data_IF_818510336467
#
_entry.id   IF_818510336467
#
_cell.length_a   1.000
_cell.length_b   1.000
_cell.length_c   1.000
_cell.angle_alpha   90.00
_cell.angle_beta   90.00
_cell.angle_gamma   90.00
#
_symmetry.space_group_name_H-M   'P 1'
#
loop_
_entity.id
_entity.type
_entity.pdbx_description
1 polymer ?
#
# COMPACT_ATOMS: atom_id res chain seq x y z
N UNK A 1 4.45 29.69 -30.81
CA UNK A 1 3.13 30.78 -30.44
C UNK A 1 3.51 31.51 -28.94
N UNK A 2 4.16 32.43 -28.78
CA UNK A 2 4.18 32.89 -26.88
C UNK A 2 5.16 32.70 -26.70
N UNK A 3 6.35 33.44 -26.17
CA UNK A 3 6.38 34.43 -25.40
C UNK A 3 7.31 34.57 -24.03
N UNK A 4 8.42 34.48 -23.85
CA UNK A 4 9.09 34.68 -22.68
C UNK A 4 9.80 35.65 -22.12
N UNK A 5 9.52 36.61 -21.29
CA UNK A 5 9.61 37.62 -20.14
C UNK A 5 10.30 38.43 -20.15
N UNK A 6 10.49 39.70 -20.21
CA UNK A 6 11.60 41.04 -19.43
C UNK A 6 12.48 40.86 -18.24
N UNK A 7 13.43 41.25 -18.29
CA UNK A 7 14.31 41.25 -17.02
C UNK A 7 15.31 41.95 -17.39
N UNK A 8 15.18 43.31 -16.76
CA UNK A 8 16.52 44.12 -17.16
C UNK A 8 17.31 44.12 -16.05
N UNK A 9 18.50 44.77 -16.99
CA UNK A 9 19.88 44.88 -16.55
C UNK A 9 20.81 46.08 -16.84
N UNK A 10 21.22 46.99 -16.09
CA UNK A 10 21.48 48.21 -17.24
C UNK A 10 22.70 48.20 -18.19
N UNK A 11 22.66 48.91 -19.45
CA UNK A 11 23.54 48.88 -20.13
C UNK A 11 24.11 50.54 -20.00
N UNK A 12 25.41 50.34 -19.45
CA UNK A 12 26.21 51.60 -20.06
C UNK A 12 26.29 51.70 -21.60
N UNK A 13 26.45 53.16 -22.14
CA UNK A 13 26.50 53.81 -23.34
C UNK A 13 27.64 53.13 -24.27
N UNK A 14 28.26 51.98 -24.60
CA UNK A 14 29.14 51.98 -25.56
C UNK A 14 29.15 52.84 -26.70
N UNK A 15 29.77 54.06 -26.50
CA UNK A 15 30.11 54.72 -27.50
C UNK A 15 30.72 54.19 -28.39
N UNK A 16 30.13 55.18 -29.62
CA UNK A 16 30.25 54.67 -31.32
C UNK A 16 31.98 54.43 -31.88
N UNK A 17 32.99 53.03 -31.98
CA UNK A 17 33.61 52.97 -32.04
C UNK A 17 33.63 53.17 -33.72
N UNK A 18 34.24 54.53 -34.04
CA UNK A 18 34.76 54.98 -35.32
C UNK A 18 33.79 55.11 -36.80
N UNK A 19 33.84 56.45 -36.87
CA UNK A 19 33.37 56.32 -38.00
C UNK A 19 34.57 56.36 -39.12
N UNK A 20 34.08 55.42 -40.20
CA UNK A 20 34.57 55.03 -41.00
C UNK A 20 34.77 55.89 -42.09
N UNK A 21 36.08 56.40 -42.43
CA UNK A 21 36.48 57.46 -43.55
C UNK A 21 36.57 56.48 -44.45
N UNK A 22 35.92 56.68 -45.51
CA UNK A 22 35.72 56.39 -46.93
C UNK A 22 36.97 56.49 -47.71
N UNK A 23 37.94 57.08 -46.96
CA UNK A 23 39.31 56.96 -47.52
C UNK A 23 40.45 56.01 -47.18
N UNK A 24 40.21 55.23 -46.34
CA UNK A 24 40.93 54.58 -45.37
C UNK A 24 41.16 52.70 -45.68
N UNK A 25 40.97 53.37 -47.12
CA UNK A 25 41.11 51.22 -47.81
C UNK A 25 42.31 51.01 -46.93
N UNK A 26 42.84 49.33 -46.79
CA UNK A 26 44.01 48.67 -46.22
C UNK A 26 45.05 49.47 -47.17
N UNK A 27 46.05 49.98 -45.79
CA UNK A 27 47.19 50.50 -46.39
C UNK A 27 48.10 49.67 -47.30
N UNK A 28 48.63 49.64 -48.40
CA UNK A 28 49.47 48.33 -49.24
C UNK A 28 49.96 47.66 -48.58
N UNK A 29 50.49 48.05 -47.55
CA UNK A 29 51.58 47.74 -46.41
C UNK A 29 51.18 46.33 -45.50
N UNK A 30 49.52 46.65 -45.25
CA UNK A 30 48.87 45.48 -44.08
C UNK A 30 48.56 44.33 -44.81
N UNK A 31 47.97 44.63 -46.55
CA UNK A 31 47.58 43.52 -47.48
C UNK A 31 49.06 42.87 -47.83
N UNK A 32 50.35 43.72 -48.01
CA UNK A 32 51.59 42.34 -48.54
C UNK A 32 51.59 41.69 -47.40
N UNK A 33 51.50 42.29 -45.87
CA UNK A 33 52.29 41.67 -44.73
C UNK A 33 51.16 40.06 -44.34
N UNK A 34 49.71 40.47 -45.16
CA UNK A 34 48.72 39.17 -44.63
C UNK A 34 48.98 38.34 -45.76
N UNK A 35 49.40 38.55 -47.15
CA UNK A 35 49.66 38.24 -48.21
C UNK A 35 50.80 37.36 -48.39
N UNK A 36 52.04 37.97 -47.73
CA UNK A 36 53.68 37.16 -47.53
C UNK A 36 52.86 36.32 -46.03
N UNK A 37 52.46 36.25 -45.37
CA UNK A 37 52.29 34.99 -44.19
C UNK A 37 51.40 33.97 -45.07
N UNK A 38 50.63 33.98 -45.83
CA UNK A 38 49.39 33.36 -46.75
C UNK A 38 50.47 32.78 -47.63
N UNK A 39 51.68 33.06 -48.15
CA UNK A 39 52.19 32.77 -49.09
C UNK A 39 53.01 31.78 -48.57
N UNK A 40 53.79 32.39 -47.68
CA UNK A 40 54.67 31.58 -46.33
C UNK A 40 53.96 30.38 -46.28
N UNK A 41 52.75 30.16 -45.09
CA UNK A 41 52.26 29.15 -45.09
C UNK A 41 51.90 28.39 -46.48
N UNK A 42 51.68 28.40 -47.23
CA UNK A 42 51.17 27.67 -49.27
C UNK A 42 52.33 26.91 -49.57
N UNK A 43 53.44 27.66 -49.25
CA UNK A 43 54.83 27.40 -49.54
C UNK A 43 55.24 26.22 -48.70
N UNK A 44 55.17 26.26 -47.51
CA UNK A 44 55.59 25.58 -46.56
C UNK A 44 54.47 23.79 -46.36
N UNK A 45 53.30 24.29 -46.81
CA UNK A 45 52.84 23.19 -47.24
C UNK A 45 53.01 22.44 -48.20
N UNK A 46 52.73 23.40 -49.45
CA UNK A 46 53.32 22.48 -50.32
C UNK A 46 55.04 21.41 -50.37
N UNK A 47 56.14 22.03 -49.62
CA UNK A 47 57.46 21.58 -48.95
C UNK A 47 56.99 20.71 -48.38
N UNK A 48 56.52 20.74 -47.33
CA UNK A 48 56.37 19.29 -46.04
C UNK A 48 55.18 18.73 -46.40
N UNK A 49 54.15 18.41 -47.19
CA UNK A 49 52.94 18.23 -47.95
C UNK A 49 53.32 16.72 -47.53
N UNK A 50 54.31 15.95 -48.72
CA UNK A 50 54.80 14.59 -49.07
C UNK A 50 55.27 14.30 -47.13
N UNK A 51 55.59 14.87 -45.99
CA UNK A 51 56.32 14.64 -45.17
C UNK A 51 55.73 14.44 -44.14
N UNK A 52 54.48 15.24 -44.12
CA UNK A 52 53.37 15.22 -43.31
C UNK A 52 52.28 14.01 -43.94
N UNK A 53 52.32 13.71 -45.24
CA UNK A 53 51.59 12.76 -45.31
C UNK A 53 52.08 11.33 -44.57
N UNK A 54 53.36 11.05 -45.14
CA UNK A 54 54.01 10.04 -44.51
C UNK A 54 54.11 10.24 -43.06
N UNK A 55 54.03 11.33 -42.24
CA UNK A 55 53.98 11.16 -41.02
C UNK A 55 52.87 10.75 -40.00
N UNK A 56 51.57 11.15 -41.45
CA UNK A 56 50.35 11.03 -40.55
C UNK A 56 49.83 9.47 -41.31
N UNK A 57 50.45 8.79 -42.11
CA UNK A 57 50.41 7.29 -42.32
C UNK A 57 51.16 6.17 -40.99
N UNK A 58 52.52 6.96 -41.09
CA UNK A 58 53.23 6.13 -39.63
C UNK A 58 52.37 6.37 -38.74
N UNK A 59 51.72 6.81 -38.00
CA UNK A 59 50.87 7.59 -36.89
C UNK A 59 49.87 7.01 -36.74
N UNK A 60 48.98 6.54 -37.68
CA UNK A 60 47.91 6.18 -37.65
C UNK A 60 48.18 4.45 -37.62
N UNK A 61 49.03 4.25 -38.56
CA UNK A 61 49.76 2.75 -38.00
C UNK A 61 49.99 2.54 -36.57
N UNK A 62 50.68 3.94 -36.04
CA UNK A 62 51.27 3.12 -34.65
C UNK A 62 50.25 3.21 -33.47
N UNK A 63 48.61 3.94 -33.95
CA UNK A 63 47.64 4.20 -33.27
C UNK A 63 47.03 2.72 -33.78
N UNK A 64 46.47 2.11 -34.47
CA UNK A 64 46.19 0.38 -35.36
C UNK A 64 46.73 -0.26 -34.34
N UNK A 65 48.16 -0.50 -34.35
CA UNK A 65 49.40 -1.41 -33.32
C UNK A 65 49.02 -1.16 -32.08
N UNK A 66 48.85 -0.46 -31.47
CA UNK A 66 48.23 0.01 -29.98
C UNK A 66 46.90 -0.36 -29.63
N UNK A 67 46.24 -0.20 -30.74
CA UNK A 67 44.61 -0.57 -30.31
C UNK A 67 44.86 -2.09 -30.03
N UNK A 68 45.25 -2.77 -31.45
CA UNK A 68 44.98 -4.14 -31.77
C UNK A 68 45.82 -4.74 -30.82
N UNK A 69 46.71 -4.39 -29.68
CA UNK A 69 47.70 -4.57 -28.68
C UNK A 69 46.76 -4.65 -27.14
N UNK A 70 46.16 -3.83 -27.55
CA UNK A 70 45.40 -3.50 -26.18
C UNK A 70 43.89 -4.36 -26.37
N UNK A 71 43.35 -4.44 -27.56
CA UNK A 71 42.52 -5.58 -28.20
C UNK A 71 42.52 -6.74 -27.20
N UNK A 72 43.83 -7.49 -27.92
CA UNK A 72 44.44 -8.83 -27.87
C UNK A 72 44.85 -9.19 -26.12
N UNK A 73 45.17 -8.23 -25.93
CA UNK A 73 45.40 -7.93 -24.19
C UNK A 73 44.38 -8.71 -23.86
N UNK A 74 43.35 -7.65 -23.67
CA UNK A 74 41.50 -7.51 -23.29
C UNK A 74 41.21 -9.39 -23.82
N UNK A 75 41.01 -9.60 -25.11
CA UNK A 75 40.74 -10.93 -25.27
C UNK A 75 41.84 -11.93 -24.55
N UNK A 76 42.54 -12.25 -24.32
CA UNK A 76 43.85 -12.99 -23.08
C UNK A 76 43.03 -13.17 -21.64
N UNK A 77 42.96 -11.63 -21.20
CA UNK A 77 42.53 -12.01 -20.10
C UNK A 77 41.01 -11.93 -19.89
N UNK A 78 40.15 -11.80 -21.05
CA UNK A 78 38.71 -12.25 -20.65
C UNK A 78 39.02 -13.99 -21.08
N UNK A 79 39.16 -14.10 -22.05
CA UNK A 79 39.33 -15.96 -22.37
C UNK A 79 40.55 -16.55 -21.59
N UNK A 80 41.73 -16.21 -21.41
CA UNK A 80 42.59 -17.23 -20.73
C UNK A 80 42.86 -17.15 -19.08
N UNK A 81 42.74 -15.98 -18.82
CA UNK A 81 42.95 -15.66 -17.03
C UNK A 81 42.08 -15.24 -16.13
N UNK A 82 40.85 -14.70 -16.81
CA UNK A 82 39.84 -14.35 -15.89
C UNK A 82 38.98 -14.93 -16.31
N UNK A 83 38.73 -15.96 -17.10
CA UNK A 83 37.14 -17.04 -17.62
C UNK A 83 37.13 -17.49 -16.38
N UNK A 84 37.07 -18.39 -15.54
CA UNK A 84 36.72 -18.79 -13.73
C UNK A 84 36.17 -17.76 -13.45
N UNK A 85 36.97 -16.72 -13.23
CA UNK A 85 36.14 -15.59 -11.72
C UNK A 85 35.10 -15.03 -12.62
N UNK A 86 34.81 -14.42 -13.70
CA UNK A 86 33.58 -14.32 -14.61
C UNK A 86 32.19 -15.47 -15.05
N UNK A 87 33.27 -16.66 -15.13
CA UNK A 87 31.74 -17.74 -14.42
C UNK A 87 31.10 -17.95 -13.35
N UNK A 88 31.96 -17.35 -12.29
CA UNK A 88 31.22 -17.23 -11.37
C UNK A 88 30.33 -16.22 -10.91
N UNK A 89 30.45 -15.18 -11.50
CA UNK A 89 29.67 -14.11 -11.70
C UNK A 89 28.00 -14.62 -12.58
N UNK A 90 28.39 -15.03 -13.56
CA UNK A 90 27.37 -15.52 -14.46
C UNK A 90 26.33 -16.77 -13.77
N UNK A 91 27.09 -17.29 -13.11
CA UNK A 91 26.15 -18.78 -11.85
C UNK A 91 26.21 -17.73 -10.97
N UNK A 92 26.52 -16.71 -10.15
CA UNK A 92 25.77 -15.83 -8.90
C UNK A 92 24.45 -15.34 -9.24
N UNK A 93 24.40 -14.89 -10.69
CA UNK A 93 23.14 -14.56 -10.85
C UNK A 93 21.95 -15.31 -11.28
N UNK A 94 22.27 -16.43 -11.57
CA UNK A 94 21.14 -17.92 -11.62
C UNK A 94 21.31 -18.45 -10.03
N UNK A 95 21.89 -18.38 -9.49
CA UNK A 95 21.66 -19.09 -8.45
C UNK A 95 21.27 -18.16 -7.42
N UNK A 96 20.52 -17.40 -7.86
CA UNK A 96 19.31 -16.50 -6.86
C UNK A 96 17.86 -17.13 -7.45
N UNK A 97 18.14 -17.30 -8.90
CA UNK A 97 16.78 -17.88 -9.83
C UNK A 97 15.91 -19.20 -9.47
N UNK A 98 16.66 -20.18 -8.50
CA UNK A 98 16.27 -21.50 -7.75
C UNK A 98 15.46 -21.39 -6.49
N UNK A 99 16.18 -19.85 -5.92
CA UNK A 99 15.57 -19.49 -4.65
C UNK A 99 14.23 -18.29 -5.27
N UNK A 100 14.00 -17.85 -6.45
CA UNK A 100 13.39 -16.88 -6.61
C UNK A 100 11.75 -17.41 -6.54
N UNK A 101 11.99 -18.62 -6.72
CA UNK A 101 10.45 -19.89 -6.51
C UNK A 101 10.38 -20.15 -5.31
N UNK A 102 11.04 -20.27 -4.68
CA UNK A 102 10.83 -21.08 -2.94
C UNK A 102 10.39 -19.19 -2.31
N UNK A 103 10.96 -18.08 -2.96
CA UNK A 103 10.77 -16.72 -2.09
C UNK A 103 8.71 -16.64 -2.72
N UNK A 104 8.58 -16.68 -4.13
CA UNK A 104 7.61 -16.81 -4.87
C UNK A 104 6.44 -17.52 -3.50
N UNK A 105 6.70 -18.85 -3.66
CA UNK A 105 5.60 -19.84 -3.28
C UNK A 105 5.40 -19.67 -1.02
N UNK A 106 6.80 -19.14 -0.95
CA UNK A 106 6.47 -17.89 1.05
C UNK A 106 5.65 -16.78 0.28
N UNK A 107 5.54 -16.09 -0.61
CA UNK A 107 4.18 -15.37 -0.94
C UNK A 107 2.81 -15.12 -0.90
N UNK A 108 2.89 -16.80 -1.01
CA UNK A 108 1.43 -16.89 -1.57
C UNK A 108 0.53 -17.07 -0.16
N UNK A 109 -0.64 -16.50 -0.09
CA UNK A 109 -1.11 -16.52 1.24
C UNK A 109 -1.70 -17.97 1.52
N UNK A 110 -1.62 -18.21 2.83
CA UNK A 110 -2.30 -19.61 3.44
C UNK A 110 -3.86 -19.34 3.05
N UNK A 111 -4.09 -20.53 3.00
CA UNK A 111 -5.83 -21.12 3.02
C UNK A 111 -6.64 -20.26 4.34
N UNK A 112 -7.75 -19.27 4.53
CA UNK A 112 -8.39 -19.41 5.62
C UNK A 112 -8.68 -20.55 6.17
N UNK A 113 -8.91 -20.14 7.68
CA UNK A 113 -8.94 -21.05 8.41
C UNK A 113 -10.40 -21.20 8.90
N UNK A 114 -11.48 -22.51 8.67
CA UNK A 114 -12.98 -22.19 9.15
C UNK A 114 -13.27 -23.06 9.83
N UNK A 115 -14.00 -22.54 10.97
CA UNK A 115 -14.12 -23.01 12.02
C UNK A 115 -15.40 -23.69 12.07
N UNK A 116 -15.80 -25.11 12.50
CA UNK A 116 -17.38 -25.63 13.11
C UNK A 116 -18.31 -24.60 12.94
N UNK A 117 -19.66 -25.14 12.27
CA UNK A 117 -20.55 -24.34 11.98
C UNK A 117 -21.33 -24.85 13.59
N UNK A 118 -21.87 -23.77 13.88
CA UNK A 118 -22.94 -23.92 15.15
C UNK A 118 -24.17 -23.63 14.54
N UNK A 119 -25.27 -24.13 15.17
CA UNK A 119 -27.27 -23.57 15.08
C UNK A 119 -27.38 -23.37 16.98
N UNK A 120 -27.63 -22.19 16.99
CA UNK A 120 -28.03 -21.09 18.34
C UNK A 120 -29.46 -21.22 17.89
N UNK A 121 -30.49 -21.39 19.28
CA UNK A 121 -31.41 -21.44 19.18
C UNK A 121 -31.73 -19.86 19.59
N UNK A 122 -33.00 -19.03 18.84
CA UNK A 122 -33.05 -17.74 18.91
C UNK A 122 -34.67 -17.90 19.20
N UNK A 123 -35.42 -17.71 19.79
CA UNK A 123 -36.94 -17.44 19.59
C UNK A 123 -37.80 -18.00 18.81
N UNK A 124 -37.65 -19.36 18.85
CA UNK A 124 -38.89 -19.98 17.75
C UNK A 124 -38.05 -20.07 16.70
N UNK A 125 -36.71 -19.77 16.22
CA UNK A 125 -35.94 -19.39 15.05
C UNK A 125 -34.69 -19.84 15.12
N UNK A 126 -33.42 -19.91 14.15
CA UNK A 126 -32.45 -20.29 14.65
C UNK A 126 -31.08 -18.94 14.32
N UNK A 127 -30.23 -19.25 14.55
CA UNK A 127 -28.75 -18.43 14.43
C UNK A 127 -27.95 -19.37 13.70
N UNK A 128 -27.37 -19.27 12.57
CA UNK A 128 -26.59 -20.19 12.26
C UNK A 128 -24.93 -19.16 12.36
N UNK A 129 -23.84 -19.55 12.84
CA UNK A 129 -22.71 -19.31 13.45
C UNK A 129 -21.34 -19.77 13.27
N UNK A 130 -20.18 -19.36 12.25
CA UNK A 130 -18.94 -20.12 11.79
C UNK A 130 -18.10 -18.57 12.62
N UNK A 131 -16.92 -19.43 12.99
CA UNK A 131 -15.78 -18.55 12.89
C UNK A 131 -15.03 -18.95 11.64
N UNK A 132 -14.70 -17.62 11.30
CA UNK A 132 -13.10 -17.68 10.25
C UNK A 132 -12.38 -16.34 10.61
N UNK A 133 -11.13 -17.29 9.97
CA UNK A 133 -9.50 -16.36 10.29
C UNK A 133 -8.79 -16.49 9.05
N UNK A 134 -8.29 -15.32 9.06
CA UNK A 134 -7.45 -14.86 7.90
C UNK A 134 -5.66 -15.03 8.79
N UNK A 135 -5.55 -16.10 8.65
CA UNK A 135 -3.53 -16.68 9.12
C UNK A 135 -2.67 -15.39 8.57
N UNK A 136 -3.04 -14.68 7.61
CA UNK A 136 -1.87 -14.20 6.76
C UNK A 136 -1.38 -12.50 7.20
N UNK A 137 -0.54 -12.40 7.84
CA UNK A 137 -0.13 -11.22 8.43
C UNK A 137 -0.42 -10.02 6.77
N UNK A 138 0.19 -10.63 5.78
CA UNK A 138 0.39 -9.63 4.61
C UNK A 138 -0.47 -9.31 3.42
N UNK A 139 -1.49 -10.53 4.07
CA UNK A 139 -2.75 -10.11 2.67
C UNK A 139 -4.13 -10.16 3.57
N UNK A 140 -5.32 -9.37 3.02
CA UNK A 140 -6.48 -8.95 3.21
C UNK A 140 -6.86 -9.95 2.40
N UNK A 141 -8.10 -10.74 2.80
CA UNK A 141 -8.68 -11.33 1.86
C UNK A 141 -10.60 -10.73 2.21
N UNK A 142 -11.44 -10.61 0.30
CA UNK A 142 -12.17 -10.34 0.25
C UNK A 142 -13.06 -11.77 0.06
N UNK A 143 -14.13 -12.84 1.00
CA UNK A 143 -14.65 -13.49 0.67
C UNK A 143 -15.95 -13.42 0.40
N UNK A 144 -16.72 -13.85 -0.67
CA UNK A 144 -17.93 -13.83 -1.04
C UNK A 144 -18.32 -15.19 -0.22
N UNK A 145 -19.52 -15.43 0.35
CA UNK A 145 -19.95 -16.70 1.00
C UNK A 145 -21.60 -16.65 1.67
N UNK A 146 -21.96 -17.85 1.42
CA UNK A 146 -23.16 -18.25 1.68
C UNK A 146 -23.56 -19.18 2.63
N UNK A 147 -24.46 -19.35 3.27
CA UNK A 147 -24.16 -20.70 4.66
C UNK A 147 -25.80 -21.12 3.88
N UNK A 148 -25.26 -22.69 3.60
CA UNK A 148 -26.07 -23.74 3.08
C UNK A 148 -26.74 -24.29 4.14
N UNK A 149 -27.80 -25.01 4.66
CA UNK A 149 -28.41 -25.76 5.43
C UNK A 149 -29.82 -26.64 4.88
N UNK A 150 -29.66 -27.75 5.02
CA UNK A 150 -30.77 -28.71 4.11
C UNK A 150 -30.24 -28.72 3.05
N UNK A 151 -31.44 -28.22 1.45
CA UNK A 151 -31.66 -28.03 0.77
C UNK A 151 -31.91 -26.24 0.51
N UNK A 152 -31.22 -25.13 1.12
CA UNK A 152 -31.71 -23.85 1.32
C UNK A 152 -30.61 -23.42 1.25
N UNK A 153 -30.47 -22.02 0.80
CA UNK A 153 -29.18 -21.42 1.12
C UNK A 153 -29.62 -20.00 1.47
N UNK A 154 -28.42 -19.43 2.26
CA UNK A 154 -28.58 -17.93 2.56
C UNK A 154 -28.56 -16.69 1.63
N UNK A 155 -28.69 -15.23 1.44
CA UNK A 155 -28.63 -14.68 0.76
C UNK A 155 -26.89 -15.01 0.59
N UNK A 156 -25.86 -14.07 -0.33
CA UNK A 156 -24.75 -14.42 -0.07
C UNK A 156 -24.07 -12.88 0.02
N UNK A 157 -23.21 -13.03 0.86
CA UNK A 157 -22.72 -12.04 1.63
C UNK A 157 -21.11 -11.99 1.48
N UNK A 158 -20.50 -10.59 1.55
CA UNK A 158 -19.10 -10.05 1.87
C UNK A 158 -18.87 -10.14 2.78
N UNK A 159 -17.78 -10.56 3.30
CA UNK A 159 -16.54 -10.28 4.42
C UNK A 159 -15.13 -10.30 3.69
N UNK A 160 -14.83 -8.92 4.71
CA UNK A 160 -13.77 -8.30 4.74
C UNK A 160 -12.24 -8.88 6.10
N UNK A 161 -11.50 -9.76 5.53
CA UNK A 161 -10.63 -10.37 6.87
C UNK A 161 -9.60 -9.46 6.68
N UNK A 162 -9.22 -8.55 7.68
CA UNK A 162 -8.16 -8.14 7.64
C UNK A 162 -7.22 -9.32 8.22
N UNK A 163 -5.42 -8.86 8.17
CA UNK A 163 -4.62 -9.64 8.69
C UNK A 163 -4.46 -10.46 9.66
N UNK A 164 -4.89 -11.40 10.43
CA UNK A 164 -4.43 -12.38 11.66
C UNK A 164 -5.64 -12.06 12.28
N UNK A 165 -6.61 -12.28 11.73
CA UNK A 165 -8.41 -11.80 12.50
C UNK A 165 -8.90 -13.29 12.23
N UNK A 166 -9.70 -13.14 13.42
CA UNK A 166 -10.84 -13.67 13.80
C UNK A 166 -12.17 -13.23 13.37
N UNK A 167 -13.08 -13.55 12.40
CA UNK A 167 -14.62 -12.86 13.13
C UNK A 167 -15.83 -14.05 12.59
N UNK A 168 -16.61 -13.69 13.21
CA UNK A 168 -18.08 -14.48 12.92
C UNK A 168 -18.28 -14.08 11.99
N UNK A 169 -19.36 -15.21 10.87
CA UNK A 169 -19.84 -15.29 10.19
C UNK A 169 -21.24 -15.99 10.35
N UNK A 170 -22.24 -15.15 10.32
CA UNK A 170 -23.69 -15.00 10.58
C UNK A 170 -24.85 -14.95 9.97
N UNK A 171 -25.49 -16.42 9.75
CA UNK A 171 -27.33 -15.86 9.56
C UNK A 171 -27.92 -15.85 10.72
N UNK A 172 -28.83 -14.59 10.27
CA UNK A 172 -29.44 -14.68 11.81
C UNK A 172 -30.86 -15.15 11.22
N UNK A 173 -31.81 -15.07 12.52
CA UNK A 173 -33.00 -15.57 12.17
C UNK A 173 -33.75 -16.58 10.93
N UNK A 174 -32.63 -17.79 10.58
CA UNK A 174 -33.22 -18.95 9.71
C UNK A 174 -34.39 -19.30 10.22
N UNK A 175 -35.33 -20.02 9.32
CA UNK A 175 -36.54 -19.92 9.84
C UNK A 175 -36.41 -22.00 9.84
N UNK A 176 -37.67 -21.66 10.47
CA UNK A 176 -38.12 -23.71 11.25
C UNK A 176 -37.76 -24.33 9.97
N UNK A 177 -38.06 -25.95 10.28
CA UNK A 177 -37.20 -26.47 11.05
C UNK A 177 -36.08 -26.63 11.53
N UNK A 178 -35.55 -26.69 12.47
CA UNK A 178 -33.88 -26.85 12.77
C UNK A 178 -33.29 -27.11 11.56
N UNK A 179 -31.88 -26.17 11.25
CA UNK A 179 -31.44 -26.64 10.36
C UNK A 179 -30.32 -28.12 10.35
N UNK A 180 -30.53 -28.71 9.36
CA UNK A 180 -29.11 -29.87 9.39
C UNK A 180 -28.24 -29.46 8.57
N UNK A 181 -27.07 -30.14 9.04
CA UNK A 181 -25.96 -30.21 8.51
C UNK A 181 -25.73 -28.87 7.82
N UNK A 182 -25.48 -27.47 8.52
CA UNK A 182 -25.30 -26.65 7.90
C UNK A 182 -23.95 -26.57 7.68
N UNK A 183 -23.19 -25.73 6.12
CA UNK A 183 -21.89 -25.59 6.14
C UNK A 183 -22.11 -24.18 4.89
N UNK A 184 -20.83 -23.67 5.69
CA UNK A 184 -20.09 -22.38 5.26
C UNK A 184 -19.97 -22.56 3.41
N UNK A 185 -20.35 -22.18 2.51
CA UNK A 185 -20.00 -22.30 1.09
C UNK A 185 -19.09 -21.21 1.13
N UNK A 186 -17.73 -21.11 0.93
CA UNK A 186 -17.03 -19.66 0.20
C UNK A 186 -17.17 -19.86 -1.33
N UNK A 187 -17.53 -19.22 -1.84
CA UNK A 187 -17.91 -19.19 -3.46
C UNK A 187 -16.51 -18.44 -4.18
N UNK A 188 -16.49 -17.22 -3.45
CA UNK A 188 -14.64 -16.66 -3.78
C UNK A 188 -13.88 -16.13 -2.96
N UNK A 189 -12.82 -15.92 -2.83
CA UNK A 189 -11.50 -15.87 -2.08
C UNK A 189 -11.11 -14.87 -3.18
N UNK A 190 -10.56 -13.48 -2.60
CA UNK A 190 -10.05 -12.71 -3.53
C UNK A 190 -9.00 -11.95 -2.34
N UNK A 191 -7.71 -12.23 -2.67
CA UNK A 191 -6.52 -11.57 -1.90
C UNK A 191 -5.76 -10.47 -2.28
N UNK A 192 -5.92 -9.63 -1.78
CA UNK A 192 -4.97 -8.67 -1.71
C UNK A 192 -3.41 -8.52 -0.72
N UNK A 193 -2.56 -8.34 -1.65
CA UNK A 193 -1.63 -8.36 -0.58
C UNK A 193 -0.76 -6.90 -0.76
N UNK A 194 -0.97 -7.01 0.84
CA UNK A 194 -0.21 -5.14 1.49
C UNK A 194 1.19 -4.86 0.85
N UNK A 195 1.35 -3.71 0.00
CA UNK A 195 2.60 -2.93 -0.38
C UNK A 195 3.17 -2.86 0.80
N UNK A 196 4.23 -3.47 0.99
CA UNK A 196 5.47 -3.16 2.35
C UNK A 196 6.05 -1.80 1.87
N UNK A 197 6.11 -0.94 0.92
CA UNK A 197 6.79 0.03 0.83
C UNK A 197 5.23 1.02 1.69
N UNK A 198 4.36 0.95 1.13
CA UNK A 198 3.73 1.50 1.79
C UNK A 198 3.14 1.63 2.93
N UNK A 199 2.52 -0.07 3.67
CA UNK A 199 2.92 -0.11 4.94
C UNK A 199 4.32 -1.57 5.52
N UNK A 200 4.98 -0.84 5.82
CA UNK A 200 5.69 -1.87 5.88
C UNK A 200 5.67 -2.66 7.26
N UNK A 201 4.86 -2.47 8.22
CA UNK A 201 4.44 -3.51 9.03
C UNK A 201 2.62 -3.20 9.22
N UNK A 202 1.98 -4.23 8.77
CA UNK A 202 0.74 -4.51 8.40
C UNK A 202 0.25 -5.00 9.76
N UNK A 203 0.45 -5.62 10.70
CA UNK A 203 -0.34 -5.66 11.79
C UNK A 203 0.42 -4.62 13.01
N UNK A 204 1.36 -3.70 13.00
CA UNK A 204 1.91 -2.88 13.79
C UNK A 204 0.26 -1.45 12.95
N UNK A 205 0.33 -1.44 11.50
CA UNK A 205 -0.66 -0.26 11.25
C UNK A 205 -2.10 -0.66 11.28
N UNK A 206 -2.63 -2.13 11.35
CA UNK A 206 -3.51 -2.34 11.54
C UNK A 206 -4.20 -2.24 13.03
N UNK A 207 -3.45 -1.87 14.19
CA UNK A 207 -3.26 -2.13 15.90
C UNK A 207 -3.41 -0.50 16.10
N UNK A 208 -2.78 0.54 14.99
CA UNK A 208 -2.90 1.86 15.09
C UNK A 208 -3.99 2.56 14.57
N UNK A 209 -4.61 1.68 13.86
CA UNK A 209 -5.87 1.92 13.70
C UNK A 209 -7.19 1.65 14.24
N UNK A 210 -7.06 0.29 14.93
CA UNK A 210 -8.12 -0.22 14.91
C UNK A 210 -7.63 -0.97 16.18
N UNK A 211 -7.87 -0.43 17.35
CA UNK A 211 -7.33 -1.09 18.62
C UNK A 211 -8.55 0.15 19.68
N UNK A 212 -9.49 -0.91 19.85
CA UNK A 212 -11.18 -0.47 20.79
C UNK A 212 -11.24 -1.55 21.73
N UNK A 213 -10.92 -1.56 22.87
CA UNK A 213 -11.17 -1.60 24.04
C UNK A 213 -13.17 -2.11 24.66
N UNK A 214 -13.08 -3.15 25.15
CA UNK A 214 -14.58 -3.65 25.70
C UNK A 214 -14.15 -3.89 27.08
N UNK A 215 -14.24 -2.94 28.07
CA UNK A 215 -14.06 -3.29 29.79
C UNK A 215 -14.88 -3.72 29.99
N UNK A 216 -15.37 -4.13 31.44
CA UNK A 216 -16.62 -4.24 32.34
C UNK A 216 -17.43 -5.28 31.48
N UNK A 217 -17.52 -6.00 30.74
CA UNK A 217 -18.65 -6.50 29.88
C UNK A 217 -19.04 -7.06 30.98
N UNK A 218 -20.53 -7.12 30.90
CA UNK A 218 -21.89 -7.48 32.31
C UNK A 218 -23.09 -8.02 30.88
N UNK A 219 -23.93 -8.96 31.77
CA UNK A 219 -24.85 -9.36 30.69
C UNK A 219 -26.21 -9.21 32.14
N UNK A 220 -27.17 -8.27 31.54
CA UNK A 220 -27.96 -7.70 32.32
C UNK A 220 -29.22 -8.23 31.98
N UNK A 221 -29.98 -9.78 32.70
CA UNK A 221 -31.20 -10.47 32.10
C UNK A 221 -32.57 -10.52 32.18
N UNK A 222 -32.60 -9.48 33.72
CA UNK A 222 -33.79 -9.49 33.99
C UNK A 222 -34.56 -8.57 33.87
N UNK A 223 -34.17 -7.40 32.63
CA UNK A 223 -35.07 -6.67 32.34
C UNK A 223 -36.58 -6.92 31.57
N UNK A 224 -37.85 -6.95 32.22
CA UNK A 224 -39.17 -6.84 31.55
C UNK A 224 -39.15 -5.46 31.32
N UNK A 225 -39.54 -5.40 29.48
CA UNK A 225 -39.80 -4.05 29.13
C UNK A 225 -41.74 -4.58 28.48
N UNK A 226 -42.67 -4.04 29.34
CA UNK A 226 -44.02 -4.65 28.89
C UNK A 226 -44.17 -6.12 29.48
N UNK A 227 -44.81 -6.65 28.26
CA UNK A 227 -44.60 -7.97 28.47
C UNK A 227 -43.47 -8.85 27.66
N UNK A 228 -42.43 -8.55 27.69
CA UNK A 228 -41.57 -8.37 26.69
C UNK A 228 -40.15 -8.74 27.95
N UNK A 229 -39.48 -9.63 27.66
CA UNK A 229 -38.02 -9.93 28.71
C UNK A 229 -37.19 -9.55 27.85
N UNK A 230 -36.37 -8.36 28.18
CA UNK A 230 -34.98 -7.94 27.37
C UNK A 230 -33.98 -8.07 28.16
N UNK A 231 -32.87 -8.59 27.60
CA UNK A 231 -31.53 -8.91 28.60
C UNK A 231 -30.67 -7.53 27.61
N UNK A 232 -29.48 -7.76 27.83
CA UNK A 232 -28.76 -6.54 27.82
C UNK A 232 -26.99 -6.85 27.67
N UNK A 233 -26.00 -6.52 27.19
CA UNK A 233 -24.77 -6.65 27.03
C UNK A 233 -24.11 -4.96 27.20
N UNK A 234 -23.75 -4.78 28.43
CA UNK A 234 -23.16 -3.95 28.62
C UNK A 234 -21.62 -3.79 29.14
N UNK A 235 -20.99 -2.85 28.71
CA UNK A 235 -19.51 -2.85 28.58
C UNK A 235 -19.07 -1.09 28.84
N UNK A 236 -17.97 -0.72 29.40
CA UNK A 236 -17.20 0.31 28.45
C UNK A 236 -16.54 0.27 27.50
N UNK A 237 -16.41 1.26 26.37
CA UNK A 237 -15.72 1.19 25.32
C UNK A 237 -14.48 2.34 25.36
N UNK A 238 -14.03 1.84 25.15
CA UNK A 238 -12.57 2.63 24.55
C UNK A 238 -11.46 2.78 23.23
N UNK A 239 -12.16 3.97 22.73
CA UNK A 239 -11.26 3.94 20.94
C UNK A 239 -9.72 4.25 21.45
N UNK A 240 -9.17 3.72 21.85
CA UNK A 240 -7.65 3.56 21.96
C UNK A 240 -6.76 3.84 20.54
N UNK A 241 -7.31 4.57 19.84
CA UNK A 241 -6.69 4.86 18.46
C UNK A 241 -6.88 6.11 17.89
N UNK A 242 -6.15 6.89 17.42
CA UNK A 242 -5.96 8.49 16.69
C UNK A 242 -6.96 8.54 15.73
N UNK A 243 -7.78 7.48 15.58
CA UNK A 243 -8.89 7.89 14.22
C UNK A 243 -10.09 7.35 14.75
N UNK A 244 -11.32 8.31 14.13
CA UNK A 244 -12.96 7.81 14.42
C UNK A 244 -13.32 7.37 12.98
N UNK A 245 -14.25 6.54 13.47
CA UNK A 245 -14.78 5.93 13.05
C UNK A 245 -16.72 6.51 12.50
N UNK A 246 -17.51 6.72 11.29
CA UNK A 246 -18.50 6.76 11.48
C UNK A 246 -19.89 5.50 11.74
N UNK A 247 -19.21 4.29 11.23
CA UNK A 247 -19.74 2.91 11.60
C UNK A 247 -18.77 1.94 12.05
N UNK A 248 -19.12 1.13 12.72
CA UNK A 248 -18.41 0.14 13.39
C UNK A 248 -19.23 -1.23 13.45
N UNK A 249 -18.82 -2.31 12.63
CA UNK A 249 -20.28 -3.64 13.28
C UNK A 249 -19.04 -4.11 14.37
N UNK A 250 -20.27 -4.62 15.13
CA UNK A 250 -19.99 -4.85 16.83
C UNK A 250 -20.68 -6.24 17.22
N UNK A 251 -20.04 -7.35 16.66
CA UNK A 251 -20.61 -9.12 16.98
C UNK A 251 -20.50 -9.30 18.55
N UNK A 252 -20.87 -9.75 19.35
CA UNK A 252 -21.68 -10.06 20.63
C UNK A 252 -21.79 -11.53 20.69
N UNK A 253 -20.55 -12.40 21.19
CA UNK A 253 -21.11 -14.00 21.24
C UNK A 253 -21.37 -13.98 22.44
N UNK A 254 -22.11 -14.86 23.38
CA UNK A 254 -21.89 -15.19 24.48
C UNK A 254 -21.32 -16.59 24.72
N UNK A 255 -20.88 -16.94 25.27
CA UNK A 255 -20.32 -18.31 25.49
C UNK A 255 -20.89 -19.33 26.92
N UNK A 256 -20.44 -20.47 27.32
CA UNK A 256 -21.02 -21.47 28.25
C UNK A 256 -20.18 -22.25 28.14
N UNK A 257 -19.50 -22.81 29.31
CA UNK A 257 -18.40 -24.04 28.95
C UNK A 257 -17.56 -23.87 27.45
N UNK A 258 -17.07 -22.91 26.72
CA UNK A 258 -16.19 -23.28 25.71
C UNK A 258 -17.17 -22.71 24.55
N UNK A 259 -18.28 -23.14 24.67
CA UNK A 259 -19.47 -23.26 23.93
C UNK A 259 -20.08 -22.16 23.68
N UNK A 260 -20.31 -21.28 21.89
CA UNK A 260 -21.43 -20.30 21.80
C UNK A 260 -22.92 -20.50 22.07
N UNK A 261 -23.14 -20.12 22.57
CA UNK A 261 -25.05 -20.07 23.07
C UNK A 261 -25.38 -19.06 22.50
N UNK A 262 -25.09 -17.76 22.25
CA UNK A 262 -26.00 -16.63 21.48
C UNK A 262 -25.12 -15.71 21.25
N UNK A 263 -25.29 -15.28 19.80
CA UNK A 263 -25.09 -14.41 19.02
C UNK A 263 -25.74 -13.46 18.88
N UNK A 264 -25.26 -11.77 18.32
CA UNK A 264 -25.97 -11.12 17.91
C UNK A 264 -25.05 -9.51 17.48
N UNK A 265 -25.91 -8.94 16.52
CA UNK A 265 -24.94 -7.70 16.17
C UNK A 265 -25.11 -6.30 16.13
N UNK A 266 -24.95 -5.30 16.56
CA UNK A 266 -24.93 -3.87 16.52
C UNK A 266 -24.17 -3.26 15.91
N UNK A 267 -24.64 -1.63 15.73
CA UNK A 267 -23.77 -1.02 14.95
C UNK A 267 -23.60 0.12 15.60
N UNK A 268 -22.25 0.16 15.78
CA UNK A 268 -21.96 1.46 16.77
C UNK A 268 -20.94 2.52 15.97
N UNK A 269 -21.68 3.79 15.76
CA UNK A 269 -22.01 4.68 15.33
C UNK A 269 -21.08 5.62 15.87
N UNK A 270 -20.25 7.13 15.22
CA UNK A 270 -19.63 8.02 15.65
C UNK A 270 -18.63 7.74 16.74
N UNK A 271 -17.73 6.88 16.49
CA UNK A 271 -17.31 6.51 17.62
C UNK A 271 -15.53 7.49 17.29
N UNK A 272 -15.67 8.59 17.93
CA UNK A 272 -14.42 9.58 18.23
C UNK A 272 -12.93 8.95 18.36
N UNK A 273 -11.97 9.56 17.93
CA UNK A 273 -10.60 9.45 18.79
C UNK A 273 -10.72 9.55 20.20
N UNK A 274 -9.89 8.86 20.82
CA UNK A 274 -9.94 8.70 22.33
C UNK A 274 -10.70 8.53 22.98
N UNK A 275 -12.34 8.48 22.43
CA UNK A 275 -13.22 8.43 22.68
C UNK A 275 -13.63 7.10 24.20
N UNK A 276 -14.08 7.79 25.43
CA UNK A 276 -14.78 6.47 26.49
C UNK A 276 -15.92 6.67 26.41
N UNK A 277 -16.81 5.68 26.25
CA UNK A 277 -18.69 5.61 26.24
C UNK A 277 -19.17 4.36 26.73
N UNK A 278 -20.43 4.25 27.22
CA UNK A 278 -20.74 3.19 27.40
C UNK A 278 -21.50 2.28 26.33
N UNK A 279 -21.55 1.37 25.90
CA UNK A 279 -21.67 0.39 24.92
C UNK A 279 -23.30 -0.67 25.65
N UNK A 280 -24.07 -0.30 24.82
CA UNK A 280 -25.20 -1.42 25.31
C UNK A 280 -25.67 -2.31 23.77
N UNK A 281 -25.84 -3.67 24.08
CA UNK A 281 -26.71 -3.97 22.84
C UNK A 281 -27.41 -5.24 23.81
N UNK A 282 -29.29 -4.79 23.27
CA UNK A 282 -30.27 -5.43 23.21
C UNK A 282 -30.40 -6.62 22.34
N UNK A 283 -30.54 -7.56 23.62
CA UNK A 283 -31.17 -9.05 23.39
C UNK A 283 -32.60 -9.13 23.18
N UNK A 284 -33.61 -8.31 22.30
CA UNK A 284 -34.95 -8.63 22.36
C UNK A 284 -35.60 -10.19 22.61
N UNK A 285 -36.62 -10.57 23.63
CA UNK A 285 -36.83 -11.60 23.71
C UNK A 285 -35.79 -12.65 24.93
N UNK A 286 -34.76 -12.09 25.09
CA UNK A 286 -33.94 -12.76 25.89
C UNK A 286 -32.63 -13.68 25.52
N UNK A 287 -31.91 -13.20 26.55
CA UNK A 287 -30.69 -14.14 26.13
C UNK A 287 -30.21 -15.46 27.15
N UNK A 288 -29.70 -16.39 26.93
CA UNK A 288 -28.92 -17.31 27.77
C UNK A 288 -27.78 -16.58 28.51
N UNK A 289 -27.90 -17.09 29.89
CA UNK A 289 -27.08 -16.54 30.55
C UNK A 289 -25.30 -16.98 30.27
N UNK A 290 -24.65 -15.78 29.71
CA UNK A 290 -23.08 -16.24 29.44
C UNK A 290 -21.82 -16.15 30.44
N UNK A 291 -20.62 -17.41 30.70
CA UNK A 291 -20.25 -17.44 31.58
C UNK A 291 -18.96 -16.05 30.77
N UNK A 292 -18.85 -16.34 29.34
CA UNK A 292 -18.00 -15.36 29.15
C UNK A 292 -18.68 -14.81 27.93
N UNK A 293 -18.25 -13.36 27.38
CA UNK A 293 -18.55 -12.44 26.30
C UNK A 293 -17.24 -12.13 25.64
N UNK A 294 -17.61 -12.40 24.18
CA UNK A 294 -16.62 -12.31 23.53
C UNK A 294 -17.30 -11.30 22.47
N UNK A 295 -16.34 -10.17 22.32
CA UNK A 295 -16.70 -9.08 20.92
C UNK A 295 -15.57 -8.72 20.07
N UNK A 296 -16.60 -8.58 18.82
CA UNK A 296 -15.70 -8.64 17.74
C UNK A 296 -16.25 -7.09 16.80
N UNK A 297 -15.15 -6.07 16.70
CA UNK A 297 -15.22 -4.88 16.41
C UNK A 297 -14.76 -5.36 14.94
N UNK A 298 -15.52 -4.93 13.62
CA UNK A 298 -15.67 -5.58 12.57
C UNK A 298 -16.01 -4.00 11.83
N UNK A 299 -14.24 -3.71 10.68
CA UNK A 299 -14.24 -2.74 9.96
C UNK A 299 -12.94 -2.41 8.54
N UNK A 300 -13.53 -2.51 7.60
CA UNK A 300 -12.56 -2.25 6.56
C UNK A 300 -12.06 -1.12 6.68
N UNK A 301 -10.88 -1.23 7.27
CA UNK A 301 -9.67 -0.48 7.43
C UNK A 301 -9.09 0.35 5.65
N UNK A 302 -9.42 -0.46 5.01
CA UNK A 302 -8.75 -0.07 3.53
C UNK A 302 -10.16 0.77 2.25
N UNK A 303 -11.19 0.89 3.24
CA UNK A 303 -11.90 2.10 2.94
C UNK A 303 -11.87 3.18 3.69
N UNK A 304 -11.63 4.00 3.14
CA UNK A 304 -11.15 5.67 3.64
C UNK A 304 -12.63 6.64 4.20
N UNK A 305 -13.44 5.93 3.84
CA UNK A 305 -15.00 6.41 3.82
C UNK A 305 -15.27 5.95 5.19
N UNK A 306 -14.68 4.64 5.71
CA UNK A 306 -15.40 4.50 7.45
C UNK A 306 -14.46 6.09 7.94
N UNK A 307 -13.65 6.32 8.34
CA UNK A 307 -12.88 7.08 9.17
C UNK A 307 -13.81 9.03 9.23
N UNK A 308 -13.75 9.24 10.34
CA UNK A 308 -13.96 10.32 10.74
C UNK A 308 -12.82 11.27 9.62
N UNK A 309 -13.68 12.39 8.98
CA UNK A 309 -13.01 13.26 8.59
C UNK A 309 -12.42 14.23 9.71
N UNK A 310 -10.95 14.66 9.53
CA UNK A 310 -9.85 15.53 10.38
C UNK A 310 -10.71 16.32 10.41
N UNK A 311 -11.68 17.45 9.58
CA UNK A 311 -11.79 19.11 9.61
C UNK A 311 -12.80 18.99 10.61
N UNK A 312 -13.14 18.50 11.65
CA UNK A 312 -13.56 19.22 13.20
C UNK A 312 -12.88 19.67 13.50
N UNK A 313 -12.63 21.13 12.64
CA UNK A 313 -12.48 22.25 13.04
C UNK A 313 -13.61 22.25 14.66
N UNK A 314 -12.92 22.59 15.58
CA UNK A 314 -13.85 22.82 16.75
C UNK A 314 -14.77 24.09 15.89
N UNK A 315 -16.47 24.04 16.01
CA UNK A 315 -16.81 24.82 15.72
C UNK A 315 -16.67 25.83 16.54
N UNK A 316 -15.64 26.95 15.84
CA UNK A 316 -15.74 28.47 16.87
C UNK A 316 -17.08 28.76 16.68
N UNK A 317 -17.54 28.93 18.21
CA UNK A 317 -18.93 29.45 18.44
C UNK A 317 -18.70 31.36 17.94
N UNK A 318 -19.87 31.74 17.33
CA UNK A 318 -19.60 32.96 17.06
C UNK A 318 -19.62 33.80 17.82
N UNK A 319 -19.57 33.12 19.42
CA UNK A 319 -20.06 34.50 20.58
C UNK A 319 -18.30 34.46 21.12
N UNK A 320 -17.48 33.34 20.70
CA UNK A 320 -15.54 33.84 20.72
C UNK A 320 -15.05 34.78 19.76
N UNK A 321 -15.75 35.10 19.31
CA UNK A 321 -15.21 35.99 18.40
C UNK A 321 -15.40 37.47 18.57
N UNK A 322 -16.28 37.58 19.86
CA UNK A 322 -16.60 38.70 19.84
C UNK A 322 -16.33 39.36 21.42
N UNK A 323 -15.29 38.59 21.88
CA UNK A 323 -14.00 39.12 22.93
C UNK A 323 -12.84 39.50 22.30
N UNK A 324 -12.86 40.46 21.47
CA UNK A 324 -11.52 41.40 21.60
C UNK A 324 -11.54 42.43 21.45
#
# INVERSE_FOLDING_TARGET
MGIWPLGGGSKEPVQPQGAIDPNEGPTLTTVGKEFDKRYKRDVWWIEHKTQLRTAGVVFLFAVEGLLGLIGLWAFADYFLINYVEEGRLVESFFAGAENLHAVVQTQVPQALDLGNVQILPTQGKFDVLAMITNPNADHVAQVRYRIVYDDRETEERTAILLQETTMPLVAFNVDQPRPRNPRVLIDQVEWWRIDAHAVPDPIAWKQARLNIAFDNLQQDTGLQIGDQVVSRTLADITNKTGFGYYSIDVFVLLKRGGSVIGVNRTVMSNLLPREERPFQLDWFGGSPVAQTIEVYPIVNLFDDSVYLSSDTTPATDRRDTLKR
#
